data_IF_404304354181
#
_entry.id   IF_404304354181
#
_cell.length_a   1.000
_cell.length_b   1.000
_cell.length_c   1.000
_cell.angle_alpha   90.00
_cell.angle_beta   90.00
_cell.angle_gamma   90.00
#
_symmetry.space_group_name_H-M   'P 1'
#
loop_
_entity.id
_entity.type
_entity.pdbx_description
1 polymer ?
#
# COMPACT_ATOMS: atom_id res chain seq x y z
N UNK A 1 -2.84 4.98 -1.02
CA UNK A 1 -3.24 5.44 -2.07
C UNK A 1 -4.20 6.65 -2.88
N UNK A 2 -3.79 6.24 -4.16
CA UNK A 2 -4.69 7.68 -4.71
C UNK A 2 -5.16 7.07 -6.10
N UNK A 3 -6.46 7.60 -6.37
CA UNK A 3 -7.58 6.57 -7.77
C UNK A 3 -6.91 7.67 -8.71
N UNK A 4 -7.24 7.31 -10.18
CA UNK A 4 -6.91 7.27 -11.63
C UNK A 4 -7.26 9.24 -11.71
N UNK A 5 -8.12 10.04 -10.41
CA UNK A 5 -8.35 11.57 -10.08
C UNK A 5 -7.61 12.09 -9.39
N UNK A 6 -6.28 11.21 -8.88
CA UNK A 6 -5.73 11.70 -7.87
C UNK A 6 -6.41 12.13 -6.33
N UNK A 7 -7.56 11.45 -5.90
CA UNK A 7 -8.37 11.20 -5.12
C UNK A 7 -7.70 10.06 -3.98
N UNK A 8 -6.97 10.44 -2.76
CA UNK A 8 -6.97 9.90 -1.69
C UNK A 8 -7.81 8.69 -1.31
N UNK A 9 -7.68 7.47 -1.13
CA UNK A 9 -8.67 6.56 -0.52
C UNK A 9 -9.25 7.08 0.91
N UNK A 10 -10.04 7.16 1.04
CA UNK A 10 -11.07 8.15 2.67
C UNK A 10 -11.13 6.51 3.49
N UNK A 11 -10.95 5.65 2.98
CA UNK A 11 -11.38 4.42 3.82
C UNK A 11 -10.69 4.47 5.36
N UNK A 12 -10.97 4.09 6.76
CA UNK A 12 -10.84 3.76 8.09
C UNK A 12 -10.85 2.76 8.17
N UNK A 13 -11.20 1.82 7.52
CA UNK A 13 -11.13 0.31 8.16
C UNK A 13 -10.72 -0.02 7.31
N UNK A 14 -10.22 -1.79 8.18
CA UNK A 14 -9.47 -2.76 7.66
C UNK A 14 -7.86 -2.00 6.83
N UNK A 15 -7.24 -1.55 7.71
CA UNK A 15 -6.09 -1.00 7.04
C UNK A 15 -4.89 -1.86 7.12
N UNK A 16 -3.43 -1.77 6.59
CA UNK A 16 -2.34 -2.73 6.50
C UNK A 16 -1.59 -2.35 6.11
N UNK A 17 -0.51 -2.22 6.94
CA UNK A 17 0.81 -1.85 6.36
C UNK A 17 1.12 -2.51 5.15
N UNK A 18 1.81 -1.76 4.19
CA UNK A 18 2.25 -2.29 2.83
C UNK A 18 3.62 -1.75 2.58
N UNK A 19 4.83 -2.63 2.12
CA UNK A 19 5.60 -2.12 1.74
C UNK A 19 5.68 -1.15 0.42
N UNK A 20 6.07 -0.24 0.65
CA UNK A 20 6.30 0.76 -0.60
C UNK A 20 7.39 -0.35 -1.85
N UNK A 21 8.41 -0.62 -1.11
CA UNK A 21 9.71 -1.67 -2.14
C UNK A 21 9.38 -2.71 -1.36
N UNK A 22 8.93 -3.83 -2.10
CA UNK A 22 8.47 -4.92 -1.91
C UNK A 22 9.71 -5.68 -1.49
N UNK A 23 9.68 -6.75 -0.53
CA UNK A 23 10.56 -7.46 0.41
C UNK A 23 11.47 -8.07 -0.70
N UNK A 24 11.19 -8.64 -1.61
CA UNK A 24 11.62 -9.81 -2.26
C UNK A 24 12.79 -8.61 -3.84
N UNK A 25 12.33 -7.32 -3.49
CA UNK A 25 13.02 -6.39 -3.77
C UNK A 25 14.21 -5.87 -3.16
N UNK A 26 14.47 -6.32 -2.03
CA UNK A 26 15.17 -6.06 -1.12
C UNK A 26 14.61 -4.78 -0.14
N UNK A 27 13.22 -4.43 0.08
CA UNK A 27 12.34 -3.69 0.72
C UNK A 27 12.57 -4.18 2.50
N UNK A 28 13.06 -2.88 3.12
CA UNK A 28 13.13 -3.08 4.35
C UNK A 28 11.96 -2.83 5.23
N UNK A 29 11.68 -3.13 6.61
CA UNK A 29 10.88 -2.94 7.33
C UNK A 29 11.36 -1.66 8.45
N UNK A 30 11.31 -0.66 7.42
CA UNK A 30 11.27 0.80 8.03
C UNK A 30 9.73 1.46 7.69
N UNK A 31 9.33 2.71 8.97
CA UNK A 31 8.26 3.20 8.69
C UNK A 31 8.38 3.50 7.06
N UNK A 32 9.75 4.54 6.66
CA UNK A 32 10.11 4.94 5.82
C UNK A 32 9.45 4.10 4.30
N UNK A 33 9.90 2.82 4.23
CA UNK A 33 9.24 2.32 3.38
C UNK A 33 8.05 1.40 3.51
N UNK A 34 7.03 1.67 4.57
CA UNK A 34 5.88 0.96 5.52
C UNK A 34 4.49 2.27 4.90
N UNK A 35 4.08 2.09 4.39
CA UNK A 35 2.43 2.90 3.78
C UNK A 35 1.43 2.40 4.49
N UNK A 36 0.40 3.03 5.01
CA UNK A 36 -1.13 2.35 5.05
C UNK A 36 -1.95 2.51 3.78
N UNK A 37 -2.67 1.02 3.58
CA UNK A 37 -3.19 0.91 2.52
C UNK A 37 -4.98 -0.12 3.35
N UNK A 38 -6.41 0.43 2.61
CA UNK A 38 -7.07 -0.95 2.70
C UNK A 38 -6.96 -1.79 2.51
N UNK A 39 -7.25 -2.79 2.80
CA UNK A 39 -6.92 -4.61 2.15
C UNK A 39 -7.56 -4.39 0.62
N UNK A 40 -9.17 -3.35 0.21
CA UNK A 40 -9.09 -3.93 -0.99
C UNK A 40 -7.67 -2.75 -1.98
N UNK A 41 -7.07 -1.86 -1.51
CA UNK A 41 -6.19 -1.27 -2.44
C UNK A 41 -4.49 -2.23 -2.55
N UNK A 42 -4.62 -2.90 -0.67
CA UNK A 42 -3.51 -3.42 -0.64
C UNK A 42 -3.64 -4.84 -1.49
N UNK A 43 -4.46 -5.53 -1.86
CA UNK A 43 -4.66 -6.62 -2.70
C UNK A 43 -4.42 -6.56 -4.08
N UNK A 44 -5.18 -4.86 -4.73
CA UNK A 44 -4.57 -4.33 -5.85
C UNK A 44 -3.09 -4.13 -5.70
N UNK A 45 -2.34 -3.83 -5.08
CA UNK A 45 -0.64 -3.49 -5.19
C UNK A 45 -0.07 -4.93 -5.25
N UNK A 46 -0.58 -5.82 -4.90
CA UNK A 46 -0.06 -6.83 -5.51
C UNK A 46 -0.46 -8.04 -6.65
N UNK A 47 -1.54 -7.38 -7.11
CA UNK A 47 -1.73 -7.84 -8.68
C UNK A 47 -1.15 -7.33 -9.24
N UNK A 48 -0.59 -6.09 -9.08
CA UNK A 48 0.44 -5.58 -10.51
C UNK A 48 1.92 -5.40 -10.10
N UNK A 49 2.42 -6.54 -9.11
CA UNK A 49 3.54 -6.81 -8.76
C UNK A 49 4.07 -8.27 -9.41
#
# INVERSE_FOLDING_TARGET
HKDAENKRCESTRWLDSHHITPVRKGGADTLENLTTLCRAHHQMGHLND
#
